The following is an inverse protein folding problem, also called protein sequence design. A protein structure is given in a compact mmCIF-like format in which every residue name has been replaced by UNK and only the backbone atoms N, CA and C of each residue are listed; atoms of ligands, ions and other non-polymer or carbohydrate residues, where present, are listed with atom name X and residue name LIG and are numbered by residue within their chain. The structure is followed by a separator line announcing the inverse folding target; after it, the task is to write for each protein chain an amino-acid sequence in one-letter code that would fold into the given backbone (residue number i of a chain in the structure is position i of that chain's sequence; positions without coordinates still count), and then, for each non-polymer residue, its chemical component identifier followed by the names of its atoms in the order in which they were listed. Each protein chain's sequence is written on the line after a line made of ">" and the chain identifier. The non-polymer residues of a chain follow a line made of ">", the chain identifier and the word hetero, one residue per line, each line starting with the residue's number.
data_IF_886875838111
#
_entry.id   IF_886875838111
#
_cell.length_a   1.000
_cell.length_b   1.000
_cell.length_c   1.000
_cell.angle_alpha   90.00
_cell.angle_beta   90.00
_cell.angle_gamma   90.00
#
_symmetry.space_group_name_H-M   'P 1'
#
loop_
_entity.id
_entity.type
_entity.pdbx_description
1 polymer ?
#
# COMPACT_ATOMS: atom_id res chain seq x y z
N UNK A 1 -21.38 -8.34 -3.54
CA UNK A 1 -20.56 -7.09 -4.68
C UNK A 1 -18.97 -7.89 -4.70
N UNK A 2 -18.68 -7.57 -6.10
CA UNK A 2 -17.85 -8.45 -6.43
C UNK A 2 -16.49 -8.21 -5.90
N UNK A 3 -16.01 -9.35 -5.28
CA UNK A 3 -14.70 -9.49 -4.57
C UNK A 3 -13.42 -8.86 -5.15
N UNK A 4 -13.18 -8.30 -6.38
CA UNK A 4 -12.51 -7.83 -7.14
C UNK A 4 -12.57 -6.40 -7.17
N UNK A 5 -13.88 -6.10 -7.23
CA UNK A 5 -14.22 -4.47 -6.88
C UNK A 5 -14.07 -4.13 -5.74
N UNK A 6 -14.59 -4.95 -4.61
CA UNK A 6 -13.82 -4.72 -3.22
C UNK A 6 -12.71 -4.34 -2.69
N UNK A 7 -11.54 -5.35 -3.35
CA UNK A 7 -10.50 -5.70 -3.15
C UNK A 7 -9.49 -3.90 -3.88
N UNK A 8 -10.12 -3.95 -5.20
CA UNK A 8 -9.87 -2.55 -5.95
C UNK A 8 -10.09 -1.06 -4.91
N UNK A 9 -11.19 -1.05 -4.23
CA UNK A 9 -11.80 0.05 -3.49
C UNK A 9 -10.91 -0.47 -2.10
N UNK A 10 -10.59 -1.29 -1.20
CA UNK A 10 -9.59 -0.99 -0.62
C UNK A 10 -8.30 -0.73 -0.84
N UNK A 11 -7.63 -1.14 -1.58
CA UNK A 11 -6.57 -0.67 -2.00
C UNK A 11 -6.11 0.83 -2.29
N UNK A 12 -7.65 1.54 -2.94
CA UNK A 12 -7.57 2.91 -3.37
C UNK A 12 -7.63 3.55 -2.28
N UNK A 13 -8.33 3.14 -1.03
CA UNK A 13 -8.75 3.82 0.75
C UNK A 13 -7.28 3.61 0.91
N UNK A 14 -6.59 2.47 0.76
CA UNK A 14 -5.29 2.53 1.94
C UNK A 14 -4.02 3.27 1.31
N UNK A 15 -4.01 3.51 -0.54
CA UNK A 15 -3.28 4.15 -0.57
C UNK A 15 -3.24 5.69 -0.36
N UNK A 16 -4.76 6.22 -0.71
CA UNK A 16 -4.94 7.31 -0.56
C UNK A 16 -4.33 7.76 1.07
N UNK A 17 -4.67 6.58 1.68
CA UNK A 17 -4.45 7.14 3.36
C UNK A 17 -3.08 7.59 3.46
N UNK A 18 -2.12 6.28 2.57
CA UNK A 18 -0.76 6.58 2.95
C UNK A 18 -0.28 7.53 2.42
N UNK A 19 -0.62 8.12 1.12
CA UNK A 19 -0.19 9.36 0.61
C UNK A 19 -0.55 10.57 1.04
N UNK A 20 -1.72 10.66 1.72
CA UNK A 20 -1.73 12.02 2.92
C UNK A 20 -0.94 11.48 3.85
N UNK A 21 -0.72 10.54 4.81
CA UNK A 21 0.01 10.56 6.10
C UNK A 21 1.56 11.24 5.37
N UNK A 22 1.94 10.70 4.28
CA UNK A 22 3.28 11.22 3.70
C UNK A 22 3.31 12.39 3.26
N UNK A 23 2.30 13.01 2.93
CA UNK A 23 2.20 14.39 2.65
C UNK A 23 2.14 15.45 3.98
N UNK A 24 1.57 14.74 5.20
CA UNK A 24 1.77 15.30 6.69
C UNK A 24 3.07 15.49 6.67
N UNK A 25 3.61 14.47 6.88
CA UNK A 25 5.13 14.11 7.45
C UNK A 25 6.21 15.60 6.76
N UNK A 26 5.65 15.44 4.75
CA UNK A 26 6.76 16.71 4.72
C UNK A 26 6.31 18.23 4.47
N UNK A 27 4.89 18.01 5.11
CA UNK A 27 4.19 19.81 5.57
C UNK A 27 5.03 19.70 7.03
N UNK A 28 5.12 18.87 7.79
CA UNK A 28 5.72 18.89 9.52
C UNK A 28 7.08 19.27 9.55
N UNK A 29 7.61 18.21 8.16
CA UNK A 29 9.23 18.82 7.85
C UNK A 29 9.90 20.29 7.52
N UNK A 30 9.08 20.34 6.49
CA UNK A 30 9.69 21.79 6.13
C UNK A 30 8.56 22.86 6.93
N UNK A 31 7.31 22.51 8.12
CA UNK A 31 6.95 23.77 8.88
C UNK A 31 7.91 24.12 9.95
N UNK A 32 8.57 22.80 10.30
CA UNK A 32 9.18 22.45 11.51
C UNK A 32 10.93 22.62 11.24
N UNK A 33 11.04 22.44 9.92
CA UNK A 33 12.70 21.86 9.65
C UNK A 33 13.06 20.72 10.21
N UNK A 34 12.47 19.91 11.21
CA UNK A 34 13.08 18.60 11.91
C UNK A 34 12.58 17.51 11.31
N UNK A 35 13.32 16.32 11.49
CA UNK A 35 12.95 14.74 10.78
C UNK A 35 11.65 14.53 11.95
N UNK A 36 10.35 14.68 11.91
CA UNK A 36 9.08 14.65 12.05
C UNK A 36 8.99 13.06 13.15
N UNK A 37 9.65 11.97 12.33
CA UNK A 37 9.69 10.83 13.41
C UNK A 37 10.70 11.16 13.74
N UNK A 38 12.07 11.70 13.98
CA UNK A 38 12.59 11.72 14.84
C UNK A 38 12.52 12.64 15.80
N UNK A 39 11.83 13.50 16.04
CA UNK A 39 11.09 14.39 17.07
C UNK A 39 10.29 13.79 18.19
N UNK A 40 9.30 12.75 17.38
CA UNK A 40 8.41 12.16 18.13
C UNK A 40 9.02 11.32 19.19
N UNK A 41 10.71 10.71 18.36
CA UNK A 41 11.35 9.26 19.30
C UNK A 41 12.15 10.36 20.06
N UNK A 42 12.81 11.97 20.08
CA UNK A 42 13.15 12.51 20.97
C UNK A 42 12.14 12.46 22.06
N UNK A 43 11.12 12.95 21.69
CA UNK A 43 9.45 13.63 22.64
C UNK A 43 9.11 12.07 23.66
N UNK A 44 8.89 10.97 22.72
CA UNK A 44 8.54 9.69 23.65
C UNK A 44 9.11 8.20 22.81
N UNK A 45 9.90 8.37 22.74
CA UNK A 45 10.67 6.95 22.62
C UNK A 45 9.12 5.33 22.43
N UNK A 46 8.64 5.55 23.38
CA UNK A 46 7.68 4.09 23.65
C UNK A 46 6.51 4.30 22.68
N UNK A 47 6.11 5.65 22.22
CA UNK A 47 5.32 5.86 21.51
C UNK A 47 5.62 5.80 19.67
N UNK A 48 6.75 6.34 19.93
CA UNK A 48 7.71 6.13 18.59
C UNK A 48 7.73 4.76 18.16
N UNK A 49 8.20 3.96 19.33
CA UNK A 49 8.40 2.19 18.81
C UNK A 49 7.05 1.78 18.42
N UNK A 50 5.98 2.07 19.41
CA UNK A 50 4.59 1.42 19.10
C UNK A 50 4.38 1.91 17.61
N UNK A 51 4.34 3.03 17.42
CA UNK A 51 3.85 3.32 16.13
C UNK A 51 4.64 2.88 15.04
N UNK A 52 6.18 2.63 15.26
CA UNK A 52 6.91 2.20 13.83
C UNK A 52 6.00 0.07 14.12
N UNK A 53 5.81 -0.27 15.22
CA UNK A 53 5.30 -1.59 15.02
C UNK A 53 4.01 -1.63 14.31
N UNK A 54 3.18 -1.03 14.68
CA UNK A 54 1.79 -0.77 14.12
C UNK A 54 1.90 -0.64 12.54
N UNK A 55 2.86 0.46 12.19
CA UNK A 55 3.01 1.02 10.94
C UNK A 55 3.74 -0.25 9.89
N UNK A 56 4.71 -1.33 10.78
CA UNK A 56 5.15 -2.32 10.21
C UNK A 56 4.28 -3.22 9.97
N UNK A 57 3.45 -3.85 11.29
CA UNK A 57 2.17 -4.45 11.09
C UNK A 57 1.37 -4.62 9.85
N UNK A 58 1.11 -3.25 9.44
CA UNK A 58 -0.35 -2.65 9.09
C UNK A 58 0.80 -2.44 7.37
N UNK A 59 2.07 -2.42 7.26
CA UNK A 59 2.65 -2.38 6.31
C UNK A 59 2.58 -3.96 5.37
N UNK A 60 3.07 -4.73 6.06
CA UNK A 60 2.97 -6.69 6.11
C UNK A 60 1.86 -6.83 5.53
N UNK A 61 0.52 -6.14 6.25
CA UNK A 61 -0.85 -6.91 5.78
C UNK A 61 -1.61 -6.10 4.24
N UNK A 62 -0.97 -4.70 4.18
CA UNK A 62 -1.04 -4.26 3.24
C UNK A 62 -0.17 -5.11 1.75
N UNK A 63 1.09 -5.33 1.85
CA UNK A 63 1.18 -6.48 0.72
C UNK A 63 1.06 -7.78 0.70
N UNK A 64 0.00 -8.39 1.71
CA UNK A 64 -0.62 -9.65 1.48
C UNK A 64 -1.84 -9.08 0.41
N UNK A 65 -2.36 -7.84 0.79
CA UNK A 65 -3.31 -7.89 0.31
C UNK A 65 -3.54 -7.53 -1.46
N UNK A 66 -2.07 -6.51 -1.44
CA UNK A 66 -1.75 -6.50 -2.97
C UNK A 66 -1.06 -7.79 -4.06
N UNK A 67 -0.60 -8.97 -2.68
CA UNK A 67 -0.29 -9.82 -3.80
C UNK A 67 -1.74 -10.88 -3.82
N UNK A 68 -2.76 -11.15 -3.11
CA UNK A 68 -3.91 -11.53 -3.54
C UNK A 68 -4.45 -10.99 -4.15
N UNK A 69 -4.64 -9.36 -4.55
CA UNK A 69 -4.89 -8.65 -5.79
C UNK A 69 -4.38 -8.99 -6.73
N UNK A 70 -3.10 -9.36 -6.99
CA UNK A 70 -2.37 -9.64 -8.42
C UNK A 70 -3.03 -11.46 -8.84
N UNK A 71 -2.77 -12.08 -7.56
CA UNK A 71 -3.55 -13.58 -7.78
C UNK A 71 -4.81 -13.55 -8.40
N UNK A 72 -5.78 -12.54 -7.93
CA UNK A 72 -7.04 -12.81 -8.45
C UNK A 72 -7.33 -12.23 -10.09
N UNK A 73 -6.13 -11.68 -10.34
CA UNK A 73 -6.10 -10.92 -11.97
C UNK A 73 -5.58 -11.59 -12.31
N UNK A 74 -4.86 -12.61 -11.86
CA UNK A 74 -3.77 -13.49 -13.13
C UNK A 74 -4.60 -14.42 -13.51
N UNK A 75 -5.83 -15.27 -13.67
CA UNK A 75 -6.75 -16.25 -14.15
C UNK A 75 -7.15 -15.53 -15.43
N UNK A 76 -7.54 -13.84 -15.25
CA UNK A 76 -8.03 -13.04 -15.78
C UNK A 76 -7.54 -13.33 -17.45
N UNK A 77 -8.29 -12.37 -18.44
CA UNK A 77 -7.70 -11.33 -19.64
C UNK A 77 -7.64 -10.27 -19.53
N UNK A 78 -7.37 -9.44 -18.69
CA UNK A 78 -7.46 -8.47 -17.97
C UNK A 78 -5.72 -7.82 -18.24
N UNK A 79 -5.40 -7.82 -19.43
CA UNK A 79 -3.85 -7.55 -18.96
C UNK A 79 -3.34 -6.50 -18.08
N UNK A 80 -4.46 -5.02 -18.57
CA UNK A 80 -3.84 -3.25 -18.61
C UNK A 80 -3.74 -3.74 -17.00
N UNK A 81 -4.92 -4.43 -16.29
CA UNK A 81 -5.13 -4.27 -15.10
C UNK A 81 -4.06 -4.97 -14.22
N UNK A 82 -3.87 -6.52 -14.91
CA UNK A 82 -2.95 -7.33 -14.25
C UNK A 82 -1.02 -6.58 -13.82
N UNK A 83 -0.37 -5.80 -15.49
CA UNK A 83 0.15 -4.91 -15.48
C UNK A 83 -0.12 -3.97 -14.16
N UNK A 84 -0.91 -3.22 -14.06
CA UNK A 84 -1.37 -2.08 -13.15
C UNK A 84 -0.82 -2.75 -11.55
N UNK A 85 -1.39 -3.59 -11.66
CA UNK A 85 -1.27 -4.77 -10.38
C UNK A 85 -0.08 -4.85 -9.82
N UNK A 86 0.91 -5.75 -11.34
CA UNK A 86 2.28 -6.04 -10.76
C UNK A 86 3.14 -5.05 -10.54
N UNK A 87 2.82 -3.92 -11.26
CA UNK A 87 3.47 -2.49 -10.91
C UNK A 87 3.41 -1.67 -9.57
N UNK A 88 2.36 -2.05 -9.10
CA UNK A 88 1.58 -1.17 -7.52
C UNK A 88 2.01 -2.15 -6.68
N UNK A 89 2.54 -3.70 -6.73
CA UNK A 89 3.24 -4.49 -6.31
C UNK A 89 4.42 -4.33 -5.82
N UNK A 90 5.36 -4.27 -6.95
CA UNK A 90 6.53 -3.90 -7.00
C UNK A 90 7.11 -2.87 -6.10
N UNK A 91 6.06 -1.24 -6.29
CA UNK A 91 6.08 -0.15 -5.63
C UNK A 91 5.89 -0.23 -4.60
N UNK A 92 5.23 -0.84 -3.90
CA UNK A 92 4.98 -0.89 -2.68
C UNK A 92 6.22 -1.65 -1.57
N UNK A 93 6.94 -2.77 -2.58
CA UNK A 93 7.73 -3.40 -1.72
C UNK A 93 8.93 -2.61 -1.57
N UNK A 94 9.20 -2.19 -3.12
CA UNK A 94 10.75 -1.17 -3.19
C UNK A 94 10.33 0.17 -1.51
N UNK A 95 8.73 0.59 -1.61
CA UNK A 95 8.91 1.37 -0.39
C UNK A 95 8.86 1.02 0.86
N UNK A 96 8.31 -0.58 1.01
CA UNK A 96 8.50 -0.78 2.09
C UNK A 96 9.97 -1.33 2.96
N UNK A 97 10.98 -2.01 2.02
CA UNK A 97 11.97 -2.60 1.95
C UNK A 97 13.27 -0.77 2.41
N UNK A 98 12.64 0.19 1.32
CA UNK A 98 12.94 0.96 1.72
C UNK A 98 13.01 1.97 3.26
N UNK A 99 11.76 1.63 3.35
CA UNK A 99 11.01 2.38 4.93
C UNK A 99 11.68 1.54 5.59
N UNK A 100 11.65 0.05 5.45
CA UNK A 100 12.52 -1.15 6.70
C UNK A 100 13.49 -0.70 7.50
N UNK A 101 14.77 -0.31 5.90
CA UNK A 101 16.39 -0.16 6.19
C UNK A 101 16.00 1.18 6.79
N UNK A 102 15.33 2.23 6.49
CA UNK A 102 16.04 3.69 6.76
C UNK A 102 14.92 3.97 8.35
N UNK A 103 14.30 3.55 8.55
CA UNK A 103 13.07 3.56 9.94
C UNK A 103 13.01 2.42 10.91
N UNK A 104 12.71 1.41 10.49
CA UNK A 104 12.39 -0.04 11.21
C UNK A 104 13.79 -0.63 11.94
N UNK A 105 14.53 -0.38 10.68
CA UNK A 105 15.85 -1.19 11.10
C UNK A 105 16.92 -0.01 12.39
N UNK A 106 16.75 0.83 11.92
CA UNK A 106 17.27 1.79 13.49
C UNK A 106 16.73 2.10 14.83
N UNK A 107 14.93 2.17 14.36
CA UNK A 107 13.93 2.18 15.52
C UNK A 107 14.31 0.74 16.75
N UNK A 108 14.92 -0.44 16.00
CA UNK A 108 14.75 -1.35 16.65
C UNK A 108 16.46 -1.47 17.68
N UNK A 109 17.26 -0.63 16.96
CA UNK A 109 18.63 -0.06 17.66
C UNK A 109 18.17 0.78 18.71
N UNK A 110 17.37 1.78 18.72
CA UNK A 110 17.30 2.71 19.32
C UNK A 110 18.24 4.19 18.87
N UNK A 111 18.24 3.98 17.07
CA UNK A 111 18.53 5.17 16.63
C UNK A 111 17.48 5.89 15.78
N UNK A 112 17.48 7.30 15.64
CA UNK A 112 16.64 7.94 14.68
C UNK A 112 16.55 7.59 13.62
N UNK A 113 15.78 7.94 13.00
CA UNK A 113 15.32 7.14 11.41
C UNK A 113 15.77 8.04 10.92
N UNK A 114 16.17 7.80 9.51
CA UNK A 114 17.35 8.12 8.80
C UNK A 114 16.60 7.91 7.28
N UNK A 115 15.15 9.27 7.88
CA UNK A 115 14.24 9.14 6.36
C UNK A 115 14.76 11.23 6.12
N UNK A 116 13.73 11.64 4.94
CA UNK A 116 14.23 12.97 4.59
C UNK A 116 12.75 13.30 3.81
N UNK A 117 12.53 14.52 3.79
CA UNK A 117 11.67 15.27 3.13
C UNK A 117 11.76 14.63 1.84
N UNK A 118 12.40 14.19 1.14
CA UNK A 118 12.53 13.79 -0.40
C UNK A 118 11.61 12.49 -0.38
N UNK A 119 12.59 11.85 0.46
CA UNK A 119 12.25 10.30 1.11
C UNK A 119 10.39 10.35 1.00
N UNK A 120 9.74 11.39 1.81
CA UNK A 120 8.27 11.88 2.25
C UNK A 120 7.91 11.78 1.09
N UNK A 121 8.63 13.09 0.06
CA UNK A 121 7.71 13.56 -1.23
C UNK A 121 7.71 12.21 -2.08
N UNK A 122 8.72 11.43 -2.38
CA UNK A 122 8.71 10.02 -3.30
C UNK A 122 7.46 9.05 -2.86
N UNK A 123 7.69 8.72 -1.42
CA UNK A 123 6.55 7.60 -1.07
C UNK A 123 4.78 8.65 -0.74
N UNK A 124 4.42 10.09 -0.69
CA UNK A 124 3.04 10.35 -1.72
C UNK A 124 2.89 10.22 -3.02
N UNK A 125 4.05 10.85 -4.00
CA UNK A 125 3.96 10.38 -5.02
C UNK A 125 3.27 8.60 -5.61
N UNK A 126 4.40 8.18 -5.07
CA UNK A 126 3.57 6.75 -5.39
C UNK A 126 2.44 6.11 -4.91
N UNK A 127 2.56 6.48 -3.61
CA UNK A 127 0.97 6.06 -2.69
C UNK A 127 -0.10 7.06 -3.58
N UNK A 128 -0.12 8.33 -4.03
CA UNK A 128 -0.95 8.75 -4.91
C UNK A 128 -1.32 8.29 -6.42
N UNK A 129 -0.02 7.68 -7.00
CA UNK A 129 -0.12 7.24 -8.43
C UNK A 129 -0.72 5.86 -8.13
N UNK A 130 -0.45 4.45 -7.42
CA UNK A 130 -1.20 3.46 -6.94
C UNK A 130 -3.09 3.44 -6.17
N UNK A 131 -3.65 4.77 -5.63
CA UNK A 131 -4.27 5.22 -5.70
C UNK A 131 -5.01 5.20 -7.16
N UNK A 132 -4.86 6.39 -8.01
CA UNK A 132 -4.88 6.67 -9.49
C UNK A 132 -5.24 5.54 -9.75
N UNK A 133 -4.32 4.65 -9.94
CA UNK A 133 -4.54 3.08 -10.67
C UNK A 133 -5.70 2.57 -10.31
N UNK A 134 -6.21 2.66 -9.13
CA UNK A 134 -7.33 1.89 -8.76
C UNK A 134 -8.48 3.12 -8.73
N UNK A 135 -8.20 3.78 -8.76
CA UNK A 135 -9.67 4.82 -9.34
C UNK A 135 -9.72 4.78 -10.88
N UNK A 136 -9.00 5.04 -11.69
CA UNK A 136 -9.45 4.96 -13.45
C UNK A 136 -9.95 3.83 -13.51
N UNK A 137 -11.15 4.08 -14.24
CA UNK A 137 -11.90 2.83 -14.50
C UNK A 137 -11.10 1.90 -15.71
N UNK A 138 -10.59 0.60 -15.56
CA UNK A 138 -10.54 -0.10 -16.63
C UNK A 138 -11.31 -0.07 -17.51
N UNK A 139 -10.75 -0.85 -19.07
CA UNK A 139 -12.01 -0.62 -19.69
C UNK A 139 -13.11 -1.83 -19.89
N UNK A 140 -14.36 -1.68 -20.65
CA UNK A 140 -15.54 -2.08 -20.35
C UNK A 140 -15.26 -3.79 -20.31
N UNK A 141 -14.51 -3.59 -21.45
CA UNK A 141 -14.05 -5.61 -21.77
C UNK A 141 -13.20 -5.98 -20.84
N UNK A 142 -12.44 -5.34 -20.56
CA UNK A 142 -11.41 -5.87 -18.92
C UNK A 142 -12.15 -5.96 -17.66
N UNK A 143 -13.29 -5.14 -17.33
CA UNK A 143 -14.08 -4.87 -16.14
C UNK A 143 -15.03 -6.18 -16.16
N UNK A 144 -15.00 -6.65 -17.20
CA UNK A 144 -16.67 -7.82 -16.87
C UNK A 144 -15.35 -8.60 -17.62
N UNK A 145 -14.51 -9.02 -17.84
CA UNK A 145 -13.45 -10.24 -18.17
C UNK A 145 -13.08 -10.40 -16.55
N UNK A 146 -12.90 -9.62 -15.57
CA UNK A 146 -12.46 -9.52 -14.02
C UNK A 146 -13.25 -9.85 -13.23
N UNK A 147 -15.01 -9.86 -13.91
CA UNK A 147 -15.66 -9.74 -12.97
C UNK A 147 -16.71 -11.07 -13.74
N UNK A 148 -16.63 -11.42 -14.75
CA UNK A 148 -16.50 -12.71 -14.57
C UNK A 148 -15.68 -14.20 -14.37
N UNK A 149 -14.12 -14.37 -14.31
CA UNK A 149 -13.17 -14.57 -13.52
C UNK A 149 -13.70 -14.67 -12.32
N UNK A 150 -14.51 -13.68 -11.01
CA UNK A 150 -14.65 -13.87 -9.76
C UNK A 150 -15.94 -14.58 -9.75
N UNK A 151 -17.11 -15.00 -10.56
CA UNK A 151 -18.35 -15.45 -10.54
C UNK A 151 -17.91 -16.85 -10.92
N UNK A 152 -16.96 -17.23 -11.61
CA UNK A 152 -16.67 -18.61 -12.03
C UNK A 152 -15.61 -19.24 -10.47
N UNK A 153 -15.06 -17.75 -10.08
CA UNK A 153 -14.12 -18.53 -8.39
C UNK A 153 -15.10 -18.74 -7.75
N UNK A 154 -16.30 -17.96 -7.71
CA UNK A 154 -17.90 -18.41 -6.73
C UNK A 154 -18.08 -18.92 -7.08
N UNK A 155 -18.48 -19.80 -8.08
CA UNK A 155 -19.55 -20.61 -8.44
C UNK A 155 -18.67 -22.12 -8.44
N UNK A 156 -17.64 -22.12 -8.76
CA UNK A 156 -16.71 -23.34 -8.19
C UNK A 156 -16.88 -23.56 -6.86
N UNK A 157 -17.33 -22.83 -5.87
CA UNK A 157 -17.48 -23.10 -4.07
C UNK A 157 -18.68 -23.51 -3.96
N UNK A 158 -19.61 -23.22 -4.30
CA UNK A 158 -21.36 -23.93 -4.19
C UNK A 158 -21.22 -25.66 -4.73
N UNK A 159 -20.35 -25.59 -6.00
CA UNK A 159 -20.24 -26.74 -6.35
C UNK A 159 -19.33 -27.94 -5.95
N UNK A 160 -18.26 -27.26 -4.72
CA UNK A 160 -18.07 -28.55 -3.89
C UNK A 160 -19.04 -28.61 -2.37
N UNK A 161 -20.09 -28.09 -2.23
CA UNK A 161 -20.77 -28.33 -1.22
C UNK A 161 -21.36 -30.02 -1.25
N UNK A 162 -21.59 -30.55 -1.88
CA UNK A 162 -21.81 -31.93 -1.91
C UNK A 162 -20.77 -33.33 -1.53
#
# INVERSE_FOLDING_TARGET
>A
MDALLSIQKLLLAINVYNACYCALLVVINLWTGNEPMASLQESNEADYLILQFFKCAAYGAFIVIQVVHVCMLWSTRAENMKVAAVGNLALSLCIGFHYFIRVWSPAMEGHPPKTSATSYTLYTTMFAAMAFSHYVKPDKGERAMAAQANAAMAGNDENKQF
#
